data_IF_109318547423
#
_entry.id   IF_109318547423
#
_cell.length_a   1.000
_cell.length_b   1.000
_cell.length_c   1.000
_cell.angle_alpha   90.00
_cell.angle_beta   90.00
_cell.angle_gamma   90.00
#
_symmetry.space_group_name_H-M   'P 1'
#
loop_
_entity.id
_entity.type
_entity.pdbx_description
1 polymer ?
#
# COMPACT_ATOMS: atom_id res chain seq x y z
N UNK A 1 13.51 -2.20 -24.14
CA UNK A 1 13.42 -3.30 -23.86
C UNK A 1 12.16 -4.55 -23.33
N UNK A 2 11.46 -4.46 -23.72
CA UNK A 2 9.96 -5.12 -23.46
C UNK A 2 10.23 -6.05 -22.20
N UNK A 3 9.53 -5.66 -21.61
CA UNK A 3 9.36 -7.16 -20.55
C UNK A 3 8.71 -7.88 -20.71
N UNK A 4 8.74 -9.42 -20.24
CA UNK A 4 8.08 -10.54 -20.70
C UNK A 4 6.65 -10.27 -19.84
N UNK A 5 5.50 -10.93 -20.44
CA UNK A 5 3.99 -10.08 -19.96
C UNK A 5 3.84 -10.39 -18.41
N UNK A 6 4.19 -11.69 -17.68
CA UNK A 6 4.38 -12.09 -16.12
C UNK A 6 5.10 -11.45 -15.54
N UNK A 7 6.24 -10.58 -15.70
CA UNK A 7 7.23 -9.52 -15.01
C UNK A 7 6.65 -8.12 -15.36
N UNK A 8 5.90 -7.92 -16.26
CA UNK A 8 5.43 -6.81 -16.41
C UNK A 8 3.97 -6.14 -15.51
N UNK A 9 3.30 -7.50 -14.60
CA UNK A 9 2.25 -6.89 -13.74
C UNK A 9 3.08 -6.54 -12.43
N UNK A 10 4.26 -7.37 -12.16
CA UNK A 10 5.02 -7.34 -10.96
C UNK A 10 5.55 -6.00 -11.30
N UNK A 11 6.31 -5.57 -12.31
CA UNK A 11 7.02 -4.57 -12.55
C UNK A 11 7.39 -4.02 -13.38
N UNK A 12 6.43 -2.90 -14.06
CA UNK A 12 6.03 -2.19 -14.87
C UNK A 12 6.89 -1.88 -15.00
N UNK A 13 7.47 -1.74 -17.07
CA UNK A 13 7.81 -0.27 -17.57
C UNK A 13 7.48 0.96 -17.59
N UNK A 14 8.49 1.71 -16.87
CA UNK A 14 7.67 3.14 -17.01
C UNK A 14 8.28 3.96 -18.06
N UNK A 15 7.81 4.14 -18.86
CA UNK A 15 8.48 4.83 -20.20
C UNK A 15 7.05 6.14 -20.59
N UNK A 16 5.53 6.04 -20.05
CA UNK A 16 4.59 6.92 -20.33
C UNK A 16 4.44 7.50 -18.59
N UNK A 17 3.88 8.72 -19.09
CA UNK A 17 3.20 9.21 -17.62
C UNK A 17 2.02 8.38 -17.41
N UNK A 18 1.02 7.73 -18.65
CA UNK A 18 0.09 6.70 -18.16
C UNK A 18 0.51 5.37 -17.62
N UNK A 19 1.47 4.81 -17.73
CA UNK A 19 2.15 3.53 -17.40
C UNK A 19 2.82 4.16 -15.95
N UNK A 20 2.94 4.98 -15.90
CA UNK A 20 3.77 5.65 -14.56
C UNK A 20 2.59 6.12 -13.25
N UNK A 21 1.31 5.93 -14.02
CA UNK A 21 0.15 6.16 -13.10
C UNK A 21 -0.63 4.86 -13.06
N UNK A 22 -0.04 3.79 -13.88
CA UNK A 22 -0.94 2.50 -13.63
C UNK A 22 0.28 1.93 -12.91
N UNK A 23 1.13 1.68 -12.91
CA UNK A 23 1.91 1.30 -12.09
C UNK A 23 1.57 2.07 -10.24
N UNK A 24 1.40 3.18 -10.43
CA UNK A 24 0.82 3.78 -8.65
C UNK A 24 -0.17 2.59 -8.44
N UNK A 25 -1.30 3.09 -9.26
CA UNK A 25 -2.23 2.23 -8.80
C UNK A 25 -2.29 1.05 -7.90
N UNK A 26 -1.13 0.40 -7.83
CA UNK A 26 -0.66 -0.97 -7.26
C UNK A 26 -0.55 -0.29 -5.77
N UNK A 27 -0.24 0.91 -4.87
CA UNK A 27 -0.18 1.80 -3.92
C UNK A 27 -1.69 1.82 -3.39
N UNK A 28 -2.83 2.56 -4.23
CA UNK A 28 -3.71 2.46 -4.22
C UNK A 28 -4.80 1.24 -3.65
N UNK A 29 -4.30 0.24 -4.46
CA UNK A 29 -4.58 -1.00 -4.39
C UNK A 29 -4.62 -1.57 -3.17
N UNK A 30 -3.12 -1.80 -3.19
CA UNK A 30 -2.71 -2.12 -1.70
C UNK A 30 -3.05 -1.27 -0.39
N UNK A 31 -3.53 -0.21 -0.56
CA UNK A 31 -3.82 1.09 0.96
C UNK A 31 -5.23 0.70 1.33
N UNK A 32 -6.03 0.31 -0.03
CA UNK A 32 -7.64 -0.11 -0.30
C UNK A 32 -7.69 -1.35 0.65
N UNK A 33 -6.78 -2.42 0.45
CA UNK A 33 -6.49 -3.85 0.87
C UNK A 33 -6.72 -3.64 2.43
N UNK A 34 -5.50 -2.79 2.88
CA UNK A 34 -5.03 -2.80 4.44
C UNK A 34 -6.27 -2.17 5.14
N UNK A 35 -6.71 -1.07 4.96
CA UNK A 35 -7.97 -0.39 5.19
C UNK A 35 -9.37 -1.42 5.49
N UNK A 36 -9.43 -1.99 4.02
CA UNK A 36 -10.75 -2.67 4.18
C UNK A 36 -10.34 -4.19 5.36
N UNK A 37 -8.86 -4.66 5.16
CA UNK A 37 -8.86 -5.86 5.97
C UNK A 37 -8.88 -5.35 7.61
N UNK A 38 -8.46 -3.71 8.25
CA UNK A 38 -8.47 -3.82 9.38
C UNK A 38 -9.88 -3.56 9.72
N UNK A 39 -10.40 -3.33 8.61
CA UNK A 39 -11.98 -2.50 8.75
C UNK A 39 -12.83 -3.82 9.54
N UNK A 40 -12.85 -5.30 8.40
CA UNK A 40 -13.35 -5.97 8.86
C UNK A 40 -13.01 -6.99 9.96
N UNK A 41 -11.43 -6.98 10.10
CA UNK A 41 -10.89 -7.44 11.54
C UNK A 41 -11.96 -7.10 13.26
N UNK A 42 -12.14 -5.58 12.82
CA UNK A 42 -12.95 -4.95 13.68
C UNK A 42 -13.85 -5.20 13.89
N UNK A 43 -14.62 -5.24 12.54
CA UNK A 43 -16.32 -5.67 12.62
C UNK A 43 -16.48 -7.20 13.25
N UNK A 44 -15.23 -8.40 12.97
CA UNK A 44 -15.70 -9.37 12.76
C UNK A 44 -15.21 -9.65 14.92
N UNK A 45 -14.23 -9.14 15.25
CA UNK A 45 -14.02 -8.60 16.82
C UNK A 45 -15.04 -8.28 17.56
N UNK A 46 -16.46 -7.34 17.16
CA UNK A 46 -17.43 -7.39 17.70
C UNK A 46 -18.02 -8.15 18.03
N UNK A 47 -18.13 -9.36 17.05
CA UNK A 47 -19.34 -10.20 16.75
C UNK A 47 -18.87 -11.32 17.38
N UNK A 48 -17.71 -11.67 18.12
CA UNK A 48 -17.40 -13.24 18.68
C UNK A 48 -16.28 -12.81 19.34
N UNK A 49 -15.28 -12.38 19.80
CA UNK A 49 -14.20 -12.87 20.31
C UNK A 49 -13.99 -11.61 21.57
N UNK A 50 -14.25 -11.62 22.65
CA UNK A 50 -13.81 -10.82 23.52
C UNK A 50 -12.61 -11.15 23.93
N UNK A 51 -11.82 -11.80 23.17
CA UNK A 51 -10.14 -11.91 23.23
C UNK A 51 -9.07 -10.85 23.05
N UNK A 52 -10.02 -9.16 21.94
CA UNK A 52 -9.24 -8.71 22.10
C UNK A 52 -10.04 -7.31 21.76
N UNK A 53 -9.33 -6.51 23.06
CA UNK A 53 -9.86 -5.37 23.03
C UNK A 53 -9.42 -3.94 21.83
N UNK A 54 -10.13 -4.36 20.93
CA UNK A 54 -9.95 -3.35 19.58
C UNK A 54 -10.25 -1.93 19.59
N UNK A 55 -8.76 -1.36 20.54
CA UNK A 55 -8.94 0.28 20.97
C UNK A 55 -9.31 0.69 19.09
N UNK A 56 -10.07 2.17 19.58
CA UNK A 56 -9.90 3.39 18.22
C UNK A 56 -9.16 3.50 17.69
N UNK A 57 -7.61 2.54 17.99
CA UNK A 57 -6.65 2.89 17.40
C UNK A 57 -6.35 2.52 15.82
N UNK A 58 -7.02 1.42 16.05
CA UNK A 58 -7.29 0.01 14.63
C UNK A 58 -8.11 0.90 13.70
N UNK A 59 -9.25 1.78 14.02
CA UNK A 59 -9.90 2.58 13.15
C UNK A 59 -8.95 3.92 12.86
N UNK A 60 -8.78 4.07 13.54
CA UNK A 60 -7.10 5.35 13.09
C UNK A 60 -6.29 4.94 12.17
N UNK A 61 -5.40 3.68 12.27
CA UNK A 61 -4.75 2.98 11.22
C UNK A 61 -5.70 2.95 9.94
N UNK A 62 -7.08 2.22 9.71
CA UNK A 62 -7.84 2.20 9.05
C UNK A 62 -8.00 3.47 7.99
N UNK A 63 -8.22 4.73 8.77
CA UNK A 63 -8.69 5.99 7.86
C UNK A 63 -7.04 6.80 7.53
N UNK A 64 -6.21 6.63 8.04
CA UNK A 64 -4.34 7.14 7.51
C UNK A 64 -4.61 6.37 6.53
N UNK A 65 -4.95 4.48 6.02
CA UNK A 65 -4.39 4.36 4.53
C UNK A 65 -5.33 4.69 3.81
N UNK A 66 -6.85 5.08 3.99
CA UNK A 66 -7.37 5.75 3.27
C UNK A 66 -6.62 7.27 2.73
N UNK A 67 -6.26 7.79 3.85
CA UNK A 67 -5.89 9.33 3.83
C UNK A 67 -4.36 8.55 2.21
N UNK A 68 -3.73 7.99 2.97
CA UNK A 68 -2.47 7.51 1.93
C UNK A 68 -2.95 7.05 0.84
N UNK A 69 -4.10 6.40 0.76
CA UNK A 69 -4.87 5.57 -0.58
C UNK A 69 -5.04 7.06 -1.60
N UNK A 70 -5.58 8.34 -0.90
CA UNK A 70 -6.49 9.24 -1.48
C UNK A 70 -4.85 9.67 -2.17
N UNK A 71 -3.61 9.83 -1.16
CA UNK A 71 -2.56 10.83 -1.68
C UNK A 71 -1.91 10.26 -3.23
N UNK A 72 -1.99 8.86 -2.73
CA UNK A 72 -1.45 8.00 -3.94
C UNK A 72 -2.06 8.71 -5.21
N UNK A 73 -3.33 8.47 -5.02
CA UNK A 73 -4.24 8.78 -6.36
C UNK A 73 -3.96 10.18 -7.03
N UNK A 74 -3.79 11.24 -6.09
CA UNK A 74 -3.29 12.34 -6.30
C UNK A 74 -1.90 12.48 -6.46
N UNK A 75 -1.06 11.41 -6.99
CA UNK A 75 0.56 11.00 -7.02
C UNK A 75 0.98 12.07 -6.01
N UNK A 76 0.91 11.92 -5.16
CA UNK A 76 1.86 12.46 -4.31
C UNK A 76 2.99 11.89 -3.41
N UNK A 77 4.22 12.36 -4.14
CA UNK A 77 5.49 11.30 -3.26
C UNK A 77 5.64 11.15 -1.98
N UNK A 78 5.15 11.92 -0.88
CA UNK A 78 5.27 11.76 0.71
C UNK A 78 4.43 10.80 0.62
N UNK A 79 3.13 10.60 0.04
CA UNK A 79 2.03 9.91 0.74
C UNK A 79 2.13 8.28 0.43
N UNK A 80 3.03 8.47 -1.10
CA UNK A 80 3.78 6.77 -1.07
C UNK A 80 4.94 6.18 -0.27
N UNK A 81 5.62 7.10 -0.02
CA UNK A 81 6.43 6.74 1.32
C UNK A 81 5.94 6.44 2.67
N UNK A 82 4.93 7.41 2.83
CA UNK A 82 4.22 7.44 4.02
C UNK A 82 3.38 6.00 4.42
N UNK A 83 3.05 5.63 2.99
CA UNK A 83 2.08 4.70 2.96
C UNK A 83 2.91 3.09 3.28
N UNK A 84 3.99 2.96 2.75
CA UNK A 84 4.88 1.95 3.10
C UNK A 84 5.93 2.20 4.47
N UNK A 85 5.99 3.16 4.57
CA UNK A 85 6.17 2.85 6.13
C UNK A 85 5.58 2.67 7.20
N UNK A 86 4.24 3.29 7.37
CA UNK A 86 2.90 2.94 7.81
C UNK A 86 2.75 1.58 7.59
N UNK A 87 2.87 1.20 6.87
CA UNK A 87 2.32 -0.34 6.87
C UNK A 87 3.54 -1.01 7.01
N UNK A 88 4.86 -0.73 7.14
CA UNK A 88 6.01 -1.56 7.73
C UNK A 88 6.05 -1.59 9.04
N UNK A 89 5.57 -0.55 9.83
CA UNK A 89 5.33 -0.31 11.32
C UNK A 89 4.33 -0.90 11.46
N UNK A 90 3.25 -1.36 11.24
CA UNK A 90 2.03 -1.75 11.45
C UNK A 90 2.85 -3.18 11.26
N UNK A 91 3.07 -3.55 10.52
CA UNK A 91 3.67 -5.29 9.97
C UNK A 91 4.25 -5.95 11.20
N UNK A 92 5.39 -4.71 11.46
CA UNK A 92 6.16 -5.54 12.52
C UNK A 92 5.70 -5.40 13.94
N UNK A 93 3.91 -4.18 14.37
CA UNK A 93 3.74 -4.35 15.46
C UNK A 93 2.78 -5.43 15.43
N UNK A 94 2.36 -6.07 14.67
CA UNK A 94 1.21 -7.54 14.68
C UNK A 94 2.17 -8.27 14.62
N UNK A 95 3.56 -8.35 14.41
CA UNK A 95 4.68 -9.86 14.42
C UNK A 95 5.02 -9.99 15.65
N UNK A 96 5.30 -8.41 16.24
CA UNK A 96 5.65 -8.39 17.99
C UNK A 96 4.36 -8.92 19.02
N UNK A 97 2.86 -8.51 18.50
CA UNK A 97 2.35 -8.87 19.50
C UNK A 97 1.75 -10.30 19.29
N UNK A 98 1.84 -10.78 18.21
CA UNK A 98 1.38 -12.18 17.85
C UNK A 98 2.24 -13.49 16.65
N UNK A 99 2.90 -12.90 16.90
CA UNK A 99 4.24 -14.14 15.78
C UNK A 99 4.35 -13.54 14.71
N UNK A 100 5.33 -13.67 13.68
CA UNK A 100 5.06 -13.57 12.11
C UNK A 100 3.59 -14.73 11.31
N UNK A 101 2.71 -13.79 10.90
CA UNK A 101 1.26 -14.43 10.43
C UNK A 101 1.54 -14.18 8.28
N UNK A 102 1.21 -14.83 8.04
CA UNK A 102 1.74 -14.54 6.40
C UNK A 102 2.07 -13.78 6.30
N UNK A 103 3.74 -14.50 5.82
CA UNK A 103 4.61 -13.40 5.12
C UNK A 103 4.64 -13.34 3.66
N UNK A 104 4.00 -14.59 3.09
CA UNK A 104 3.76 -14.61 1.73
C UNK A 104 2.78 -12.69 1.40
N UNK A 105 2.07 -12.77 1.97
CA UNK A 105 0.96 -11.56 2.08
C UNK A 105 1.99 -9.96 2.51
N UNK A 106 2.60 -10.48 3.18
CA UNK A 106 2.80 -9.43 3.92
C UNK A 106 4.14 -8.92 2.52
N UNK A 107 4.99 -9.85 2.08
CA UNK A 107 6.17 -9.35 1.18
C UNK A 107 5.41 -9.02 -0.08
N UNK A 108 4.19 -9.49 -0.51
CA UNK A 108 3.74 -9.06 -1.68
C UNK A 108 3.17 -7.79 -1.66
N UNK A 109 2.30 -7.51 -0.69
CA UNK A 109 2.00 -5.90 0.15
C UNK A 109 3.24 -4.97 -0.28
N UNK A 110 4.40 -5.32 0.35
CA UNK A 110 5.26 -4.54 0.49
C UNK A 110 5.71 -4.15 -1.11
N UNK A 111 5.86 -5.17 -2.04
CA UNK A 111 6.09 -4.74 -3.45
C UNK A 111 5.20 -3.77 -4.12
N UNK A 112 4.17 -4.04 -3.85
CA UNK A 112 3.22 -3.18 -4.18
C UNK A 112 3.22 -1.77 -3.94
N UNK A 113 3.30 -1.74 -2.99
CA UNK A 113 3.98 -0.23 -2.14
C UNK A 113 5.56 0.11 -2.71
N UNK A 114 6.46 -0.03 -2.93
CA UNK A 114 7.73 0.12 -3.72
C UNK A 114 7.46 0.29 -5.28
N UNK A 115 6.42 -0.43 -6.19
CA UNK A 115 5.94 -0.40 -7.38
C UNK A 115 5.27 1.59 -7.55
N UNK A 116 4.39 1.45 -6.17
CA UNK A 116 3.97 2.82 -6.51
C UNK A 116 4.62 3.99 -6.48
N UNK A 117 5.61 4.05 -5.26
CA UNK A 117 6.66 4.92 -5.37
C UNK A 117 7.50 4.94 -6.53
N UNK A 118 7.84 3.92 -7.11
CA UNK A 118 8.86 4.11 -8.02
C UNK A 118 8.25 4.78 -8.98
N UNK A 119 6.14 4.05 -9.32
CA UNK A 119 5.72 4.84 -10.81
C UNK A 119 5.32 6.36 -10.26
N UNK A 120 5.47 6.49 -8.97
CA UNK A 120 5.06 8.01 -8.74
C UNK A 120 6.36 8.76 -8.43
N UNK A 121 7.68 8.39 -8.69
CA UNK A 121 8.90 9.11 -8.98
C UNK A 121 9.19 9.25 -10.77
N UNK A 122 8.81 7.98 -11.01
CA UNK A 122 8.92 8.44 -12.61
C UNK A 122 7.84 9.26 -13.22
N UNK A 123 6.72 9.22 -12.50
CA UNK A 123 5.56 10.56 -13.43
C UNK A 123 6.36 11.93 -13.33
N UNK A 124 6.68 12.10 -11.59
CA UNK A 124 7.18 13.48 -11.85
C UNK A 124 8.83 13.94 -12.24
N UNK A 125 9.55 12.70 -12.53
CA UNK A 125 10.51 12.74 -13.54
C UNK A 125 10.25 13.09 -14.67
N UNK A 126 9.58 12.30 -15.55
CA UNK A 126 8.84 12.97 -17.04
C UNK A 126 8.40 13.68 -17.02
N UNK A 127 7.28 14.04 -15.97
CA UNK A 127 6.11 15.69 -16.01
C UNK A 127 7.69 16.62 -16.09
N UNK A 128 8.65 16.61 -15.23
CA UNK A 128 9.52 17.86 -14.79
C UNK A 128 10.55 17.75 -16.27
N UNK A 129 10.53 16.64 -17.10
CA UNK A 129 11.33 16.43 -18.40
C UNK A 129 10.45 17.03 -19.62
N UNK A 130 9.19 16.93 -19.53
CA UNK A 130 8.38 18.17 -20.92
C UNK A 130 8.01 19.54 -20.42
N UNK A 131 8.94 20.28 -19.64
CA UNK A 131 8.61 21.51 -18.76
C UNK A 131 10.07 21.96 -19.33
#
# INVERSE_FOLDING_TARGET
>A
MALPKNIEWIWPSIVDTTTAQKASKQGLWASAWCAGATIVFVVLAQFGSQMFNFDSSALLDAFLFIIIGWGIYKMNRIAAVAGLALYIIERLYMWSASGPKNPAIAIFITLMFINSIRGIFAYHKIKKAQI
#
